data_IF_047954473662
#
_entry.id   IF_047954473662
#
_cell.length_a   1.000
_cell.length_b   1.000
_cell.length_c   1.000
_cell.angle_alpha   90.00
_cell.angle_beta   90.00
_cell.angle_gamma   90.00
#
_symmetry.space_group_name_H-M   'P 1'
#
loop_
_entity.id
_entity.type
_entity.pdbx_description
1 polymer ?
#
# COMPACT_ATOMS: atom_id res chain seq x y z
N UNK A 1 -5.26 -15.12 -8.93
CA UNK A 1 -4.48 -14.73 -7.77
C UNK A 1 -3.66 -13.14 -8.13
N UNK A 2 -2.74 -12.64 -9.22
CA UNK A 2 -2.35 -11.65 -9.25
C UNK A 2 -3.01 -10.39 -9.02
N UNK A 3 -4.58 -10.27 -9.59
CA UNK A 3 -5.63 -9.13 -9.17
C UNK A 3 -6.32 -9.04 -7.71
N UNK A 4 -5.75 -10.26 -7.08
CA UNK A 4 -6.24 -10.16 -5.50
C UNK A 4 -5.79 -8.86 -4.96
N UNK A 5 -4.26 -8.56 -4.63
CA UNK A 5 -3.74 -7.83 -3.96
C UNK A 5 -3.55 -6.85 -3.88
N UNK A 6 -3.60 -6.17 -5.76
CA UNK A 6 -3.70 -5.00 -5.87
C UNK A 6 -5.22 -4.31 -5.38
N UNK A 7 -6.47 -5.02 -5.19
CA UNK A 7 -7.59 -4.73 -4.52
C UNK A 7 -7.69 -5.05 -2.98
N UNK A 8 -6.75 -5.68 -2.55
CA UNK A 8 -6.24 -5.68 -0.93
C UNK A 8 -5.35 -4.19 -0.43
N UNK A 9 -4.90 -4.11 -0.93
CA UNK A 9 -3.95 -2.49 -1.02
C UNK A 9 -5.62 -1.73 -0.76
N UNK A 10 -5.54 -1.43 -1.99
CA UNK A 10 -7.13 -0.31 -1.99
C UNK A 10 -8.04 -0.65 -1.01
N UNK A 11 -8.15 -1.88 -0.68
CA UNK A 11 -9.24 -2.28 0.46
C UNK A 11 -8.87 -1.66 1.88
N UNK A 12 -7.89 -1.90 1.97
CA UNK A 12 -6.86 -1.26 2.95
C UNK A 12 -7.01 0.57 3.59
N UNK A 13 -6.73 0.77 2.49
CA UNK A 13 -6.60 2.12 2.61
C UNK A 13 -8.37 2.84 2.69
N UNK A 14 -9.34 2.10 2.07
CA UNK A 14 -10.40 2.70 2.37
C UNK A 14 -11.22 2.23 3.18
N UNK A 15 -10.73 0.56 3.82
CA UNK A 15 -11.26 0.66 5.45
C UNK A 15 -10.50 1.77 6.38
N UNK A 16 -9.15 1.72 6.11
CA UNK A 16 -8.60 2.83 7.38
C UNK A 16 -9.22 4.31 7.71
N UNK A 17 -9.58 4.93 6.37
CA UNK A 17 -10.71 5.88 6.62
C UNK A 17 -12.20 5.99 6.95
N UNK A 18 -12.22 4.79 7.06
CA UNK A 18 -13.69 4.88 8.10
C UNK A 18 -12.99 4.25 9.77
N UNK A 19 -11.90 4.37 9.91
CA UNK A 19 -11.16 4.13 11.28
C UNK A 19 -10.98 5.63 11.86
N UNK A 20 -10.75 6.81 11.15
CA UNK A 20 -10.19 8.19 11.77
C UNK A 20 -10.29 8.33 13.11
N UNK A 21 -11.29 8.02 13.57
CA UNK A 21 -11.74 7.81 15.06
C UNK A 21 -11.26 7.65 15.92
N UNK A 22 -10.29 6.39 16.10
CA UNK A 22 -9.66 5.62 16.79
C UNK A 22 -8.03 5.58 16.48
N UNK A 23 -7.23 5.81 16.82
CA UNK A 23 -5.68 6.21 16.17
C UNK A 23 -5.41 4.78 15.80
N UNK A 24 -5.25 3.48 17.00
CA UNK A 24 -4.77 2.72 17.12
C UNK A 24 -5.39 1.52 15.81
N UNK A 25 -6.86 1.61 15.88
CA UNK A 25 -7.34 0.99 14.67
C UNK A 25 -6.93 1.31 13.19
N UNK A 26 -6.78 2.49 13.33
CA UNK A 26 -6.50 3.36 11.80
C UNK A 26 -5.22 3.12 11.72
N UNK A 27 -3.79 3.19 12.14
CA UNK A 27 -2.36 2.47 12.33
C UNK A 27 -3.04 1.16 11.81
N UNK A 28 -3.36 0.02 12.56
CA UNK A 28 -3.20 -1.09 12.48
C UNK A 28 -3.70 -1.68 10.90
N UNK A 29 -4.67 -1.17 9.94
CA UNK A 29 -5.49 -1.13 8.98
C UNK A 29 -4.36 -0.44 7.99
N UNK A 30 -3.70 0.37 8.20
CA UNK A 30 -2.73 1.49 7.53
C UNK A 30 -1.43 -0.38 7.61
N UNK A 31 -0.85 -0.82 8.29
CA UNK A 31 0.10 -1.96 8.20
C UNK A 31 -0.36 -2.67 7.28
N UNK A 32 -1.64 -2.91 7.25
CA UNK A 32 -2.25 -4.26 7.22
C UNK A 32 -2.01 -4.11 5.20
N UNK A 33 -2.36 -2.33 4.76
CA UNK A 33 -2.48 -2.29 3.71
C UNK A 33 -0.68 -2.15 3.45
N UNK A 34 0.30 -2.06 3.76
CA UNK A 34 1.42 -1.80 3.74
C UNK A 34 2.52 -3.46 3.93
N UNK A 35 1.97 -4.27 4.18
CA UNK A 35 2.23 -5.56 4.33
C UNK A 35 1.57 -6.24 2.77
N UNK A 36 0.62 -5.93 2.22
CA UNK A 36 0.08 -6.22 0.98
C UNK A 36 0.85 -5.79 0.03
N UNK A 37 0.86 -4.16 0.03
CA UNK A 37 1.81 -3.33 -0.70
C UNK A 37 3.49 -4.30 -1.18
N UNK A 38 4.14 -4.81 0.16
CA UNK A 38 5.07 -5.32 -0.53
C UNK A 38 5.52 -6.60 -0.33
N UNK A 39 4.40 -7.34 -0.61
CA UNK A 39 3.79 -8.63 -1.10
C UNK A 39 3.87 -8.50 -2.62
N UNK A 40 3.02 -7.05 -2.85
CA UNK A 40 2.96 -6.65 -4.52
C UNK A 40 3.98 -6.66 -5.18
N UNK A 41 4.74 -5.78 -4.46
CA UNK A 41 6.73 -5.29 -4.71
C UNK A 41 7.07 -6.36 -5.35
N UNK A 42 6.90 -8.05 -4.52
CA UNK A 42 7.36 -9.11 -4.38
C UNK A 42 7.45 -9.82 -5.74
N UNK A 43 6.03 -9.92 -6.33
CA UNK A 43 5.67 -10.20 -7.14
C UNK A 43 5.74 -9.37 -8.58
N UNK A 44 6.23 -8.12 -8.70
CA UNK A 44 6.32 -7.08 -9.69
C UNK A 44 8.15 -7.44 -9.76
N UNK A 45 8.96 -7.46 -9.45
CA UNK A 45 10.29 -8.31 -8.89
C UNK A 45 10.37 -9.66 -9.44
N UNK A 46 9.75 -10.46 -9.08
CA UNK A 46 9.37 -11.94 -9.68
C UNK A 46 9.24 -11.95 -10.80
N UNK A 47 8.28 -11.09 -11.61
CA UNK A 47 7.65 -11.39 -12.88
C UNK A 47 8.75 -10.62 -13.75
N UNK A 48 9.70 -9.47 -13.45
CA UNK A 48 10.56 -9.01 -14.34
C UNK A 48 11.82 -10.33 -14.18
N UNK A 49 11.93 -10.48 -13.12
CA UNK A 49 13.14 -11.94 -13.44
C UNK A 49 12.23 -12.64 -14.37
N UNK A 50 11.35 -13.19 -14.27
CA UNK A 50 10.62 -14.30 -15.70
C UNK A 50 10.48 -13.16 -16.88
N UNK A 51 11.21 -12.13 -17.28
CA UNK A 51 10.65 -11.47 -18.40
C UNK A 51 9.34 -11.33 -18.84
N UNK A 52 8.51 -11.48 -17.63
CA UNK A 52 7.20 -11.68 -17.90
C UNK A 52 6.56 -10.19 -18.52
N UNK A 53 7.42 -8.94 -17.88
CA UNK A 53 6.79 -7.91 -18.11
C UNK A 53 8.20 -7.24 -18.71
N UNK A 54 8.13 -5.93 -19.57
CA UNK A 54 9.25 -5.34 -20.06
C UNK A 54 10.01 -3.91 -19.06
N UNK A 55 10.86 -3.33 -19.46
CA UNK A 55 11.40 -3.07 -18.29
C UNK A 55 11.31 -1.36 -18.24
N UNK A 56 10.08 -0.70 -18.91
CA UNK A 56 9.36 0.18 -19.21
C UNK A 56 7.75 0.45 -18.28
N UNK A 57 7.47 -0.84 -18.36
CA UNK A 57 6.39 -1.32 -17.41
C UNK A 57 6.87 -1.55 -16.41
N UNK A 58 7.97 -1.93 -15.80
CA UNK A 58 8.86 -2.37 -14.48
C UNK A 58 8.75 -0.72 -13.98
N UNK A 59 9.71 0.09 -14.53
CA UNK A 59 9.46 0.94 -13.40
C UNK A 59 8.66 2.01 -13.66
N UNK A 60 7.61 2.08 -14.08
CA UNK A 60 6.35 2.74 -14.23
C UNK A 60 5.89 2.14 -13.03
N UNK A 61 5.36 0.76 -13.19
CA UNK A 61 4.80 0.18 -11.65
C UNK A 61 5.63 0.75 -10.59
N UNK A 62 6.94 0.22 -10.15
CA UNK A 62 7.65 0.26 -9.12
C UNK A 62 7.38 1.50 -8.43
N UNK A 63 7.82 2.78 -9.84
CA UNK A 63 7.92 4.20 -8.85
C UNK A 63 6.21 4.14 -8.48
N UNK A 64 5.43 3.46 -8.67
CA UNK A 64 4.10 3.82 -8.31
C UNK A 64 3.82 3.32 -7.17
N UNK A 65 4.69 2.13 -7.03
CA UNK A 65 4.18 1.57 -5.89
C UNK A 65 4.76 1.97 -4.95
N UNK A 66 6.13 2.68 -4.85
CA UNK A 66 6.79 3.56 -4.11
C UNK A 66 6.04 4.69 -3.49
N UNK A 67 5.75 4.98 -4.32
CA UNK A 67 4.44 6.60 -3.89
C UNK A 67 3.96 6.39 -2.87
N UNK A 68 3.08 5.40 -2.79
CA UNK A 68 1.91 4.69 -2.38
C UNK A 68 2.71 4.22 -1.37
N UNK A 69 3.53 3.09 -1.13
CA UNK A 69 4.14 3.02 0.09
C UNK A 69 4.94 4.41 0.99
N UNK A 70 5.56 5.07 0.35
CA UNK A 70 5.97 6.34 1.41
C UNK A 70 4.73 7.04 2.20
N UNK A 71 3.58 7.38 0.55
CA UNK A 71 2.32 7.69 1.65
C UNK A 71 2.19 6.99 2.70
N UNK A 72 2.04 5.62 2.74
CA UNK A 72 1.59 4.54 3.80
C UNK A 72 2.34 4.41 4.86
N UNK A 73 3.78 4.76 4.51
CA UNK A 73 4.70 5.02 5.93
C UNK A 73 4.34 6.67 6.33
N UNK A 74 4.09 7.79 5.61
CA UNK A 74 4.66 8.77 6.40
C UNK A 74 3.23 8.87 7.21
N UNK A 75 1.57 8.08 6.94
CA UNK A 75 0.55 8.24 7.92
C UNK A 75 0.53 7.56 8.90
N UNK A 76 1.50 5.86 8.85
CA UNK A 76 1.66 5.70 9.86
C UNK A 76 2.64 6.32 10.96
N UNK A 77 3.58 6.86 10.56
CA UNK A 77 4.49 7.49 11.47
C UNK A 77 4.23 8.73 12.11
N UNK A 78 3.29 9.90 11.39
CA UNK A 78 2.27 10.99 11.41
C UNK A 78 0.68 10.52 11.50
N UNK A 79 0.07 10.36 12.04
CA UNK A 79 -1.06 9.72 11.92
C UNK A 79 -2.29 11.13 12.15
N UNK A 80 -1.69 11.97 13.18
CA UNK A 80 -2.27 12.79 13.66
C UNK A 80 -3.07 13.60 12.73
N UNK A 81 -2.62 14.16 11.69
CA UNK A 81 -3.65 15.23 10.56
C UNK A 81 -4.57 14.64 9.51
N UNK A 82 -4.31 12.69 9.59
CA UNK A 82 -5.44 12.06 9.44
C UNK A 82 -6.60 11.54 10.21
N UNK A 83 -6.32 11.97 12.01
CA UNK A 83 -7.54 11.31 12.73
C UNK A 83 -8.39 13.00 12.87
N UNK A 84 -9.66 12.38 13.16
CA UNK A 84 -11.14 13.28 13.33
C UNK A 84 -10.38 13.75 14.91
N UNK A 85 -10.43 15.24 14.81
CA UNK A 85 -9.89 16.13 16.49
C UNK A 85 -11.87 15.66 17.07
N UNK A 86 -11.83 15.05 18.52
CA UNK A 86 -12.81 15.49 18.83
C UNK A 86 -12.94 16.76 19.44
#
# INVERSE_FOLDING_TARGET
MEYTLIVSVCANFAGSGQKHRDEVDFIAQLNDGESEASETQTWIEFAIRCNYINTETDQELYESYNQVLGGVVNMINSPSPWLLKH
#
